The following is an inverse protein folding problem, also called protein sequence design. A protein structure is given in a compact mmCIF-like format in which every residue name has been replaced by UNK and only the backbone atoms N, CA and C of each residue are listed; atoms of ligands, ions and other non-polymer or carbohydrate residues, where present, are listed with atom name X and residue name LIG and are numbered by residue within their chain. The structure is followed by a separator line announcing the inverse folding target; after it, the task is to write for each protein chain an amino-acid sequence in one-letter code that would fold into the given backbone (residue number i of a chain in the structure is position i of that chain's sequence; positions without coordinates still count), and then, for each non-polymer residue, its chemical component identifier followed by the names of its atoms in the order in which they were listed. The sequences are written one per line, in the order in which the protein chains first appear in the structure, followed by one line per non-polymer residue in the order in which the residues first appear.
data_IF_310340809999
#
_entry.id   IF_310340809999
#
_cell.length_a   1.000
_cell.length_b   1.000
_cell.length_c   1.000
_cell.angle_alpha   90.00
_cell.angle_beta   90.00
_cell.angle_gamma   90.00
#
_symmetry.space_group_name_H-M   'P 1'
#
loop_
_entity.id
_entity.type
_entity.pdbx_description
1 polymer ?
#
# COMPACT_ATOMS: atom_id res chain seq x y z
N UNK A 1 -17.01 -7.64 -4.31
CA UNK A 1 -15.20 -6.80 -4.28
C UNK A 1 -14.45 -6.18 -3.00
N UNK A 2 -13.62 -6.77 -2.55
CA UNK A 2 -13.47 -5.79 -1.28
C UNK A 2 -12.00 -5.11 -1.99
N UNK A 3 -12.61 -3.56 -1.20
CA UNK A 3 -11.20 -2.41 -1.48
C UNK A 3 -10.70 -2.56 -0.10
N UNK A 4 -8.35 -2.33 -0.55
CA UNK A 4 -8.10 -2.24 0.70
C UNK A 4 -7.21 -1.04 0.41
N UNK A 5 -6.90 0.04 1.23
CA UNK A 5 -5.88 1.04 1.11
C UNK A 5 -5.27 0.85 1.97
N UNK A 6 -3.58 1.14 1.86
CA UNK A 6 -2.30 1.23 2.56
C UNK A 6 -2.03 2.10 3.10
N UNK A 7 -2.11 2.63 4.12
CA UNK A 7 -1.44 4.17 4.61
C UNK A 7 -0.20 4.13 4.95
N UNK A 8 0.28 2.84 5.12
CA UNK A 8 1.50 3.00 5.95
C UNK A 8 2.66 1.80 5.25
N UNK A 9 4.05 1.73 5.09
CA UNK A 9 4.43 0.18 4.68
C UNK A 9 5.78 0.58 5.49
N UNK A 10 6.39 -0.61 5.72
CA UNK A 10 7.86 -0.76 5.80
C UNK A 10 8.52 -0.94 4.48
N UNK A 11 9.76 -0.99 3.84
CA UNK A 11 10.35 -1.45 3.75
C UNK A 11 11.60 -2.51 3.54
N UNK A 12 12.21 -3.44 2.82
CA UNK A 12 13.13 -4.20 3.15
C UNK A 12 14.65 -3.62 2.95
N UNK A 13 15.89 -4.09 2.91
CA UNK A 13 16.72 -3.50 2.94
C UNK A 13 17.34 -3.31 1.38
N UNK A 14 16.51 -3.86 0.47
CA UNK A 14 16.23 -3.26 -1.30
C UNK A 14 15.11 -2.76 -1.50
N UNK A 15 15.02 -2.05 -0.52
CA UNK A 15 13.69 -1.12 -0.87
C UNK A 15 12.08 -1.30 -1.54
N UNK A 16 12.12 -2.70 -1.46
CA UNK A 16 10.66 -3.49 -1.61
C UNK A 16 10.04 -3.60 -0.66
N UNK A 17 8.30 -2.91 -0.65
CA UNK A 17 7.49 -3.46 0.46
C UNK A 17 7.55 -4.69 1.07
N UNK A 18 7.81 -4.58 2.39
CA UNK A 18 7.73 -5.84 3.42
C UNK A 18 6.52 -5.71 4.18
N UNK A 19 5.90 -4.89 4.43
CA UNK A 19 4.56 -5.06 5.39
C UNK A 19 4.02 -3.47 5.10
N UNK A 20 2.76 -3.80 5.16
CA UNK A 20 1.44 -2.60 4.78
C UNK A 20 0.49 -2.65 6.40
N UNK A 21 0.64 -1.12 6.51
CA UNK A 21 -0.68 -1.32 7.20
C UNK A 21 -1.77 -0.58 6.33
N UNK A 22 -3.08 -1.37 6.46
CA UNK A 22 -3.53 -1.54 5.67
C UNK A 22 -5.35 -1.92 5.96
N UNK A 23 -6.39 -1.52 5.67
CA UNK A 23 -7.90 -2.04 6.12
C UNK A 23 -8.75 -1.61 4.93
N UNK A 24 -9.88 -2.42 4.86
CA UNK A 24 -10.97 -2.16 4.12
C UNK A 24 -11.40 -0.95 3.98
N UNK A 25 -11.78 -0.54 2.53
CA UNK A 25 -12.83 0.69 2.77
C UNK A 25 -14.00 0.13 1.66
N UNK A 26 -14.75 1.53 2.34
CA UNK A 26 -16.24 1.59 1.97
C UNK A 26 -16.43 2.58 0.87
N UNK A 27 -15.98 2.59 0.02
CA UNK A 27 -15.61 3.01 -1.18
C UNK A 27 -17.25 4.53 -1.31
N UNK A 28 -18.00 3.99 -1.30
CA UNK A 28 -19.48 4.30 -0.97
C UNK A 28 -19.79 5.57 0.04
N UNK A 29 -18.89 5.40 0.96
CA UNK A 29 -19.33 6.03 2.33
C UNK A 29 -17.71 7.16 2.45
N UNK A 30 -16.72 6.78 1.26
CA UNK A 30 -15.47 7.29 1.33
C UNK A 30 -14.69 6.83 3.09
N UNK A 31 -14.69 5.75 3.73
CA UNK A 31 -14.63 5.88 5.01
C UNK A 31 -13.62 4.09 5.28
N UNK A 32 -13.17 3.73 6.27
CA UNK A 32 -12.61 2.67 6.91
C UNK A 32 -13.89 1.66 7.27
N UNK A 33 -14.20 0.81 6.58
CA UNK A 33 -14.93 -0.86 6.99
C UNK A 33 -14.33 -1.38 7.83
N UNK A 34 -13.24 -1.52 7.97
CA UNK A 34 -12.39 -2.29 9.14
C UNK A 34 -11.42 -1.87 9.70
N UNK A 35 -11.12 -1.87 10.88
CA UNK A 35 -9.71 -1.04 11.53
C UNK A 35 -8.26 -1.51 10.54
N UNK A 36 -7.63 -0.29 10.16
CA UNK A 36 -6.28 -1.13 10.10
C UNK A 36 -5.30 -1.48 10.62
N UNK A 37 -4.90 -2.76 10.50
CA UNK A 37 -3.56 -3.76 10.50
C UNK A 37 -2.78 -4.08 9.57
N UNK A 38 -1.77 -4.07 10.65
CA UNK A 38 -0.39 -4.20 10.03
C UNK A 38 -0.71 -5.92 9.27
N UNK A 39 -0.14 -5.89 8.47
CA UNK A 39 -0.13 -7.48 7.74
C UNK A 39 1.18 -7.01 6.66
N UNK A 40 1.74 -8.92 5.86
CA UNK A 40 3.03 -8.97 5.27
C UNK A 40 2.69 -8.34 4.33
N UNK A 41 3.63 -8.13 2.88
CA UNK A 41 3.04 -7.74 2.08
C UNK A 41 2.61 -9.20 1.03
N UNK A 42 2.73 -10.25 1.76
CA UNK A 42 2.10 -11.58 0.78
C UNK A 42 0.72 -11.15 1.02
N UNK A 43 0.40 -11.22 1.87
CA UNK A 43 -1.27 -10.69 2.45
C UNK A 43 -2.13 -9.96 1.38
N UNK A 44 -1.35 -8.86 0.36
CA UNK A 44 -1.33 -7.75 -0.52
C UNK A 44 -1.41 -8.40 -1.78
N UNK A 45 -0.67 -9.59 -1.97
CA UNK A 45 -0.45 -10.23 -2.96
C UNK A 45 -1.30 -10.80 -2.98
N UNK A 46 -2.16 -11.15 -2.46
CA UNK A 46 -2.80 -12.35 -2.09
C UNK A 46 -4.44 -11.83 -2.44
N UNK A 47 -4.38 -10.43 -1.97
CA UNK A 47 -5.95 -9.87 -2.56
C UNK A 47 -5.64 -9.00 -3.93
N UNK A 48 -4.91 -8.82 -4.07
CA UNK A 48 -4.27 -8.64 -6.00
C UNK A 48 -4.51 -9.49 -6.65
N UNK A 49 -4.01 -11.16 -6.36
CA UNK A 49 -4.42 -11.98 -6.86
C UNK A 49 -6.05 -12.28 -6.88
N UNK A 50 -6.63 -12.00 -6.35
CA UNK A 50 -7.50 -12.38 -6.23
C UNK A 50 -9.15 -11.58 -6.84
N UNK A 51 -8.13 -10.50 -7.37
CA UNK A 51 -8.58 -9.29 -8.28
C UNK A 51 -9.29 -8.00 -7.27
N UNK A 52 -8.96 -8.20 -5.64
CA UNK A 52 -9.55 -6.95 -5.15
C UNK A 52 -8.62 -5.63 -5.01
N UNK A 53 -9.36 -4.69 -5.40
CA UNK A 53 -7.76 -3.55 -5.87
C UNK A 53 -7.84 -3.04 -4.42
N UNK A 54 -5.80 -2.21 -4.52
CA UNK A 54 -5.41 -2.09 -3.21
C UNK A 54 -4.59 -0.79 -3.13
N UNK A 55 -5.23 0.40 -2.81
CA UNK A 55 -4.78 1.29 -2.95
C UNK A 55 -3.64 2.19 -2.37
N UNK A 56 -2.84 2.99 -2.37
CA UNK A 56 -2.14 3.70 -1.39
C UNK A 56 -2.67 5.18 -1.51
N UNK A 57 -2.21 5.32 0.34
CA UNK A 57 -3.01 6.56 0.18
C UNK A 57 -1.65 7.45 1.21
N UNK A 58 -1.64 8.53 0.39
CA UNK A 58 -0.36 9.54 0.47
C UNK A 58 -1.01 10.36 1.37
N UNK A 59 -0.18 11.05 2.12
CA UNK A 59 -0.22 12.32 3.23
C UNK A 59 -0.69 13.28 2.87
N UNK A 60 -1.38 14.04 2.63
CA UNK A 60 -1.90 15.78 2.29
C UNK A 60 -2.20 16.66 3.22
N UNK A 61 -2.49 18.11 2.97
CA UNK A 61 -2.41 18.98 3.81
C UNK A 61 -4.22 18.63 4.76
N UNK A 62 -4.75 17.96 4.19
CA UNK A 62 -6.12 17.29 4.26
C UNK A 62 -6.23 16.07 4.86
N UNK A 63 -5.25 15.24 4.80
CA UNK A 63 -5.13 13.78 5.68
C UNK A 63 -5.22 12.81 4.34
N UNK A 64 -5.07 11.52 3.88
CA UNK A 64 -4.59 10.76 3.11
C UNK A 64 -5.68 10.86 2.27
N UNK A 65 -4.81 11.08 0.69
CA UNK A 65 -5.57 10.63 -0.72
C UNK A 65 -5.33 9.50 -1.36
N UNK A 66 -6.31 8.17 -1.75
CA UNK A 66 -6.41 6.99 -2.27
C UNK A 66 -6.16 7.84 -3.93
N UNK A 67 -4.97 7.95 -4.59
CA UNK A 67 -4.57 8.39 -5.65
C UNK A 67 -3.41 7.27 -6.73
N UNK A 68 -3.29 6.24 -5.91
CA UNK A 68 -2.53 5.35 -7.17
C UNK A 68 -3.00 3.56 -6.51
N UNK A 69 -2.79 2.83 -7.22
CA UNK A 69 -3.60 1.44 -7.38
C UNK A 69 -1.97 0.88 -7.08
N UNK A 70 -1.54 -0.15 -6.53
CA UNK A 70 -0.46 -1.53 -6.43
C UNK A 70 -1.09 -2.48 -7.25
N UNK A 71 -0.28 -3.07 -7.86
CA UNK A 71 -0.12 -4.22 -8.54
C UNK A 71 1.10 -5.33 -8.21
N UNK A 72 1.58 -6.53 -8.62
CA UNK A 72 1.85 -7.23 -8.34
C UNK A 72 3.15 -6.98 -9.14
N UNK A 73 4.09 -7.03 -8.75
CA UNK A 73 5.92 -7.13 -9.29
C UNK A 73 6.18 -8.68 -8.63
N UNK A 74 6.61 -9.42 -9.96
CA UNK A 74 8.02 -10.21 -9.67
C UNK A 74 8.92 -10.01 -9.11
N UNK A 75 10.16 -11.00 -8.96
CA UNK A 75 11.50 -10.33 -8.80
C UNK A 75 12.01 -11.89 -7.86
N UNK A 76 13.65 -11.69 -8.25
CA UNK A 76 14.15 -13.34 -7.89
C UNK A 76 13.89 -13.88 -7.62
N UNK A 77 14.05 -14.33 -9.39
CA UNK A 77 13.08 -15.96 -9.00
C UNK A 77 12.17 -16.24 -8.68
N UNK A 78 11.03 -15.39 -8.45
CA UNK A 78 9.71 -16.06 -8.46
C UNK A 78 9.01 -15.39 -7.04
N UNK A 79 9.58 -14.52 -6.26
CA UNK A 79 9.47 -14.00 -5.12
C UNK A 79 8.29 -12.73 -5.76
N UNK A 80 7.51 -12.54 -4.94
CA UNK A 80 6.27 -11.20 -5.28
C UNK A 80 6.58 -10.38 -4.32
N UNK A 81 6.32 -8.94 -4.85
CA UNK A 81 6.14 -7.95 -4.01
C UNK A 81 5.07 -6.94 -4.55
N UNK A 82 4.78 -5.81 -3.73
CA UNK A 82 3.67 -4.98 -4.65
C UNK A 82 4.26 -3.76 -5.11
N UNK A 83 3.84 -2.79 -6.36
CA UNK A 83 4.43 -1.64 -6.48
C UNK A 83 3.60 -1.22 -7.25
N UNK A 84 3.36 0.37 -7.31
CA UNK A 84 2.51 1.33 -7.60
C UNK A 84 2.41 1.29 -8.88
N UNK A 85 0.96 1.26 -9.84
CA UNK A 85 0.93 1.13 -11.43
C UNK A 85 1.06 2.19 -11.72
N UNK A 86 1.74 2.34 -12.76
CA UNK A 86 1.52 3.53 -14.22
C UNK A 86 2.83 3.78 -13.37
N UNK A 87 2.78 4.87 -14.71
CA UNK A 87 4.05 6.23 -14.57
C UNK A 87 3.84 7.16 -13.50
N UNK A 88 5.56 7.16 -12.94
CA UNK A 88 6.23 7.97 -11.99
C UNK A 88 5.35 9.01 -11.93
N UNK A 89 4.75 9.84 -10.83
CA UNK A 89 4.16 10.97 -10.42
C UNK A 89 4.50 11.29 -9.39
N UNK A 90 4.80 12.91 -9.37
CA UNK A 90 5.12 13.36 -8.30
C UNK A 90 3.97 13.59 -7.15
N UNK A 91 5.13 13.59 -6.11
CA UNK A 91 4.32 13.34 -4.64
C UNK A 91 3.75 11.95 -4.57
N UNK A 92 3.86 11.03 -5.15
CA UNK A 92 2.65 10.13 -5.04
C UNK A 92 3.25 8.60 -5.76
N UNK A 93 4.47 8.97 -4.96
CA UNK A 93 5.57 7.83 -5.04
C UNK A 93 5.86 7.02 -3.71
N UNK A 94 6.70 5.45 -3.84
CA UNK A 94 6.62 4.95 -2.63
C UNK A 94 7.08 5.37 -1.54
N UNK A 95 8.14 6.16 -1.59
CA UNK A 95 9.25 7.47 -0.62
C UNK A 95 7.82 8.44 -0.24
N UNK A 96 7.52 8.75 -0.95
CA UNK A 96 6.24 9.46 -0.59
C UNK A 96 5.47 9.42 0.62
N UNK A 97 4.76 7.74 0.95
CA UNK A 97 4.42 7.40 1.82
C UNK A 97 4.89 7.43 3.30
N UNK A 98 3.51 7.13 4.26
CA UNK A 98 3.93 6.92 5.49
C UNK A 98 5.05 6.07 5.87
N UNK A 99 5.73 5.66 6.73
CA UNK A 99 6.29 4.13 6.93
C UNK A 99 5.90 3.77 8.58
N UNK A 100 5.39 2.34 8.38
CA UNK A 100 5.35 1.80 9.45
C UNK A 100 5.80 2.33 10.50
N UNK A 101 7.39 2.17 10.58
CA UNK A 101 8.14 2.40 11.79
C UNK A 101 8.18 3.97 12.12
N UNK A 102 7.47 4.46 11.05
CA UNK A 102 7.68 6.01 11.41
C UNK A 102 9.18 6.86 11.75
N UNK A 103 9.58 6.39 13.36
CA UNK A 103 10.30 6.83 13.87
C UNK A 103 11.70 6.72 13.48
N UNK A 104 11.32 5.68 12.77
CA UNK A 104 12.61 5.51 12.43
C UNK A 104 13.33 6.17 11.96
N UNK A 105 13.07 6.51 11.70
CA UNK A 105 13.81 7.67 11.79
C UNK A 105 14.56 8.04 12.49
N UNK A 106 14.51 8.30 12.29
CA UNK A 106 16.24 8.68 12.13
C UNK A 106 17.16 8.53 12.50
#
# INVERSE_FOLDING_TARGET
MTTFAVSKIRLDAAGRIAAVLWGQVDTGRNAWATPEVVAPVAAAVDALSACDPVFALFPSTHGHVPDRQFVIADYDGGRKTIVLDGPTAYEREVHDMDRLDGAEAP
#
